data_IF_714643599669
#
_entry.id   IF_714643599669
#
_cell.length_a   1.000
_cell.length_b   1.000
_cell.length_c   1.000
_cell.angle_alpha   90.00
_cell.angle_beta   90.00
_cell.angle_gamma   90.00
#
_symmetry.space_group_name_H-M   'P 1'
#
loop_
_entity.id
_entity.type
_entity.pdbx_description
1 polymer ?
#
# COMPACT_ATOMS: atom_id res chain seq x y z
N UNK A 1 -3.76 -30.44 18.15
CA UNK A 1 -4.31 -29.15 17.67
C UNK A 1 -3.43 -29.44 15.98
N UNK A 2 -4.51 -29.10 14.96
CA UNK A 2 -4.52 -29.73 13.52
C UNK A 2 -3.69 -28.58 13.20
N UNK A 3 -2.02 -28.53 12.52
CA UNK A 3 -1.63 -27.49 11.72
C UNK A 3 -2.71 -27.40 10.52
N UNK A 4 -3.03 -26.31 10.53
CA UNK A 4 -4.07 -26.22 9.00
C UNK A 4 -3.35 -26.32 8.37
N UNK A 5 -3.90 -26.88 7.22
CA UNK A 5 -3.11 -27.10 5.95
C UNK A 5 -3.21 -25.83 5.40
N UNK A 6 -2.25 -24.83 5.39
CA UNK A 6 -2.22 -23.47 3.88
C UNK A 6 -1.07 -24.00 2.95
N UNK A 7 -1.12 -25.27 2.51
CA UNK A 7 -0.45 -25.23 1.26
C UNK A 7 -1.44 -24.96 -0.01
N UNK A 8 -2.41 -24.65 0.23
CA UNK A 8 -3.84 -23.83 -0.85
C UNK A 8 -3.49 -22.37 -0.82
N UNK A 9 -3.02 -21.57 0.38
CA UNK A 9 -3.28 -20.47 0.31
C UNK A 9 -2.56 -19.26 -0.23
N UNK A 10 -2.82 -18.64 -1.29
CA UNK A 10 -2.74 -18.03 -1.96
C UNK A 10 -1.93 -16.34 -1.34
N UNK A 11 -1.30 -15.76 -1.62
CA UNK A 11 -0.97 -14.31 -1.28
C UNK A 11 -0.64 -13.54 -2.25
N UNK A 12 -1.68 -12.44 -2.81
CA UNK A 12 -1.63 -11.57 -3.68
C UNK A 12 -0.64 -10.18 -2.80
N UNK A 13 0.73 -10.14 -2.96
CA UNK A 13 1.81 -9.11 -3.03
C UNK A 13 1.65 -7.76 -3.74
N UNK A 14 1.07 -6.86 -2.73
CA UNK A 14 0.78 -5.13 -3.60
C UNK A 14 2.33 -4.58 -3.21
N UNK A 15 3.00 -4.42 -4.09
CA UNK A 15 4.62 -3.87 -3.73
C UNK A 15 4.50 -2.07 -4.04
N UNK A 16 3.15 -1.85 -4.70
CA UNK A 16 3.13 -1.18 -5.81
C UNK A 16 3.69 0.60 -4.98
N UNK A 17 3.56 0.50 -3.46
CA UNK A 17 4.23 1.87 -2.81
C UNK A 17 5.91 2.31 -2.94
N UNK A 18 6.56 1.25 -3.05
CA UNK A 18 8.16 1.52 -3.53
C UNK A 18 8.32 1.33 -4.95
N UNK A 19 7.54 1.17 -5.63
CA UNK A 19 7.73 0.71 -7.29
C UNK A 19 7.51 1.82 -8.03
N UNK A 20 7.48 3.41 -7.62
CA UNK A 20 7.94 4.37 -8.03
C UNK A 20 9.01 4.84 -8.86
N UNK A 21 9.64 5.72 -9.74
CA UNK A 21 10.40 6.08 -9.59
C UNK A 21 11.31 7.42 -9.32
N UNK A 22 12.02 7.43 -8.95
CA UNK A 22 12.55 8.97 -8.14
C UNK A 22 13.37 9.41 -9.31
N UNK A 23 13.00 10.78 -10.32
CA UNK A 23 13.34 11.30 -10.97
C UNK A 23 14.89 12.32 -10.42
N UNK A 24 14.92 12.62 -9.37
CA UNK A 24 15.83 13.37 -8.62
C UNK A 24 16.92 12.97 -8.58
N UNK A 25 17.31 11.70 -8.44
CA UNK A 25 18.32 10.82 -8.12
C UNK A 25 19.24 11.13 -9.54
N UNK A 26 20.43 12.09 -9.02
CA UNK A 26 21.77 11.79 -10.24
C UNK A 26 22.50 10.64 -10.54
N UNK A 27 22.29 9.49 -9.79
CA UNK A 27 22.73 8.60 -10.21
C UNK A 27 22.19 7.74 -11.45
N UNK A 28 20.62 8.32 -11.19
CA UNK A 28 20.00 7.56 -12.42
C UNK A 28 19.86 7.66 -13.87
N UNK A 29 20.96 8.83 -14.18
CA UNK A 29 20.95 9.50 -15.57
C UNK A 29 21.55 8.75 -16.88
N UNK A 30 22.24 7.39 -16.26
CA UNK A 30 23.08 6.69 -17.49
C UNK A 30 21.63 5.65 -17.49
N UNK A 31 20.56 5.13 -17.23
CA UNK A 31 19.55 4.37 -17.68
C UNK A 31 18.22 4.74 -18.04
N UNK A 32 17.56 4.11 -19.24
CA UNK A 32 16.84 3.98 -19.67
C UNK A 32 15.15 4.10 -18.88
N UNK A 33 14.36 4.75 -18.72
CA UNK A 33 13.04 4.67 -18.11
C UNK A 33 12.80 2.84 -17.82
N UNK A 34 12.51 3.01 -18.83
CA UNK A 34 12.18 1.38 -19.47
C UNK A 34 13.18 0.01 -18.94
N UNK A 35 14.55 0.27 -18.65
CA UNK A 35 15.55 -0.44 -17.42
C UNK A 35 15.15 -0.23 -16.07
N UNK A 36 14.61 0.70 -15.88
CA UNK A 36 14.59 1.26 -14.48
C UNK A 36 12.78 0.66 -13.96
N UNK A 37 12.19 0.30 -15.18
CA UNK A 37 10.88 0.08 -14.56
C UNK A 37 10.99 -1.35 -14.35
N UNK A 38 11.89 -2.57 -15.45
CA UNK A 38 12.19 -3.71 -15.62
C UNK A 38 13.20 -3.71 -13.90
N UNK A 39 13.57 -3.23 -13.43
CA UNK A 39 14.81 -3.28 -12.57
C UNK A 39 13.72 -3.67 -11.34
N UNK A 40 12.89 -2.72 -11.18
CA UNK A 40 11.83 -2.54 -9.99
C UNK A 40 10.88 -3.68 -9.59
N UNK A 41 10.22 -3.78 -11.41
CA UNK A 41 9.99 -5.29 -10.93
C UNK A 41 10.80 -7.01 -10.68
N UNK A 42 11.50 -6.59 -10.97
CA UNK A 42 12.63 -7.45 -10.69
C UNK A 42 12.91 -8.12 -9.28
N UNK A 43 12.75 -6.41 -8.63
CA UNK A 43 13.24 -6.23 -7.17
C UNK A 43 12.17 -6.73 -6.57
N UNK A 44 10.86 -5.97 -6.81
CA UNK A 44 9.14 -6.75 -6.41
C UNK A 44 9.32 -8.18 -6.30
N UNK A 45 9.51 -8.79 -7.47
CA UNK A 45 9.31 -10.21 -7.64
C UNK A 45 10.30 -11.21 -6.29
N UNK A 46 11.42 -10.30 -6.33
CA UNK A 46 12.48 -11.24 -5.42
C UNK A 46 12.01 -10.82 -4.16
N UNK A 47 11.36 -10.29 -3.79
CA UNK A 47 10.77 -9.90 -2.76
C UNK A 47 9.75 -10.65 -2.47
N UNK A 48 8.79 -10.36 -3.30
CA UNK A 48 7.79 -11.64 -3.32
C UNK A 48 8.49 -13.12 -2.92
N UNK A 49 8.98 -13.47 -3.77
CA UNK A 49 9.92 -14.57 -3.32
C UNK A 49 9.97 -14.84 -1.56
N UNK A 50 10.85 -13.91 -1.49
CA UNK A 50 11.16 -14.15 0.63
C UNK A 50 9.72 -14.00 1.26
N UNK A 51 8.99 -13.46 0.98
CA UNK A 51 7.50 -13.38 1.43
C UNK A 51 7.54 -14.98 1.50
N UNK A 52 7.42 -14.96 0.11
CA UNK A 52 6.69 -16.72 0.05
C UNK A 52 7.38 -17.71 1.23
N UNK A 53 9.08 -17.61 1.31
CA UNK A 53 10.21 -18.19 1.55
C UNK A 53 9.43 -17.98 3.31
N UNK A 54 9.31 -17.22 3.96
CA UNK A 54 8.96 -16.21 4.97
C UNK A 54 7.37 -16.92 5.81
N UNK A 55 6.81 -17.47 4.75
CA UNK A 55 5.40 -17.72 4.92
C UNK A 55 4.99 -19.09 4.91
N UNK A 56 6.52 -19.87 4.86
CA UNK A 56 6.75 -21.35 5.10
C UNK A 56 6.45 -21.78 3.11
N UNK A 57 6.65 -21.57 2.34
CA UNK A 57 6.51 -21.60 1.16
C UNK A 57 4.97 -21.86 0.38
N UNK A 58 4.41 -20.45 1.15
CA UNK A 58 2.81 -20.16 0.38
C UNK A 58 3.26 -19.41 -1.02
N UNK A 59 1.71 -19.81 -1.52
CA UNK A 59 2.21 -18.87 -3.54
C UNK A 59 1.86 -17.74 -2.85
N UNK A 60 2.60 -16.79 -3.45
CA UNK A 60 3.20 -15.45 -3.85
C UNK A 60 3.45 -14.71 -4.76
N UNK A 61 2.17 -14.45 -5.64
CA UNK A 61 1.52 -13.38 -6.65
C UNK A 61 1.79 -11.76 -6.83
N UNK A 62 3.20 -11.46 -7.30
CA UNK A 62 3.41 -9.64 -7.77
C UNK A 62 2.38 -9.60 -7.92
N UNK A 63 1.62 -8.44 -7.92
CA UNK A 63 1.01 -7.32 -8.15
C UNK A 63 0.93 -6.24 -8.14
N UNK A 64 1.67 -5.38 -8.90
CA UNK A 64 1.69 -4.15 -9.17
C UNK A 64 0.80 -3.39 -9.98
N UNK A 65 0.01 -2.67 -9.48
CA UNK A 65 -1.28 -1.74 -9.41
C UNK A 65 -1.05 -0.40 -10.51
N UNK A 66 0.36 -0.47 -10.57
CA UNK A 66 0.50 0.92 -11.06
C UNK A 66 0.62 0.27 -12.66
N UNK A 67 0.59 -0.82 -13.15
CA UNK A 67 0.71 -1.57 -14.54
C UNK A 67 -0.80 -1.05 -15.53
N UNK A 68 -0.67 -0.62 -16.98
CA UNK A 68 -1.96 0.26 -17.08
C UNK A 68 -2.31 -1.03 -17.65
N UNK A 69 -1.69 -2.21 -18.22
CA UNK A 69 -2.60 -3.50 -18.81
C UNK A 69 -3.49 -4.09 -17.18
N UNK A 70 -2.98 -3.82 -16.01
CA UNK A 70 -3.52 -5.29 -15.28
C UNK A 70 -4.99 -5.19 -14.79
N UNK A 71 -5.71 -6.55 -15.14
CA UNK A 71 -6.76 -6.56 -14.70
C UNK A 71 -6.62 -7.32 -13.09
N UNK A 72 -7.11 -6.40 -12.39
CA UNK A 72 -7.11 -6.60 -11.11
C UNK A 72 -7.95 -7.84 -10.48
N UNK A 73 -8.95 -8.20 -10.66
CA UNK A 73 -9.64 -9.25 -10.71
C UNK A 73 -9.20 -10.11 -10.93
N UNK A 74 -8.51 -11.06 -12.43
CA UNK A 74 -8.10 -11.70 -12.22
C UNK A 74 -6.44 -12.11 -11.33
N UNK A 75 -5.80 -10.55 -11.38
CA UNK A 75 -4.63 -11.16 -10.86
C UNK A 75 -5.10 -11.01 -9.19
N UNK A 76 -5.98 -10.84 -8.36
CA UNK A 76 -6.43 -11.65 -7.16
C UNK A 76 -7.04 -12.63 -6.75
N UNK A 77 -7.81 -13.01 -8.04
CA UNK A 77 -7.97 -14.81 -8.05
C UNK A 77 -7.92 -15.64 -7.33
N UNK A 78 -8.17 -16.28 -6.57
CA UNK A 78 -7.75 -17.13 -5.54
C UNK A 78 -7.20 -16.91 -4.31
N UNK A 79 -7.20 -15.28 -4.24
CA UNK A 79 -5.76 -14.51 -3.32
C UNK A 79 -6.98 -14.82 -1.82
N UNK A 80 -6.31 -14.98 -0.79
CA UNK A 80 -6.78 -15.24 0.53
C UNK A 80 -6.37 -14.29 1.24
N UNK A 81 -4.83 -14.07 1.21
CA UNK A 81 -4.23 -12.83 1.74
C UNK A 81 -3.60 -11.97 0.91
N UNK A 82 -4.40 -10.55 1.10
CA UNK A 82 -3.62 -9.62 0.52
C UNK A 82 -2.87 -8.49 1.87
N UNK A 83 -1.76 -8.80 0.90
CA UNK A 83 0.08 -8.42 1.59
C UNK A 83 -0.11 -7.05 0.64
N UNK A 84 -0.08 -5.71 1.17
CA UNK A 84 0.59 -4.55 1.00
C UNK A 84 1.59 -3.98 1.32
N UNK A 85 2.39 -3.64 0.72
CA UNK A 85 4.29 -3.71 1.19
C UNK A 85 3.91 -1.74 1.35
N UNK A 86 5.01 -1.21 2.16
CA UNK A 86 5.39 -0.07 2.40
C UNK A 86 6.26 0.74 1.36
N UNK A 87 5.99 2.14 1.33
CA UNK A 87 6.67 3.15 0.23
C UNK A 87 6.18 4.19 0.26
N UNK A 88 5.66 4.88 -0.44
CA UNK A 88 5.05 6.11 -1.12
C UNK A 88 3.47 5.71 -0.91
N UNK A 89 3.29 6.36 0.55
CA UNK A 89 0.99 6.16 0.31
C UNK A 89 0.71 6.78 -0.47
N UNK A 90 0.96 8.13 -1.53
CA UNK A 90 0.17 8.97 -2.28
C UNK A 90 0.44 8.27 -3.81
N UNK A 91 1.47 7.54 -4.10
CA UNK A 91 1.51 6.91 -4.66
C UNK A 91 0.82 5.70 -5.19
N UNK A 92 0.75 4.51 -3.47
CA UNK A 92 -0.20 3.65 -3.53
C UNK A 92 -1.63 4.13 -3.53
N UNK A 93 -2.19 4.96 -3.35
CA UNK A 93 -3.19 5.73 -2.78
C UNK A 93 -3.65 5.92 -4.39
N UNK A 94 -3.34 6.59 -5.21
CA UNK A 94 -3.43 6.63 -6.24
C UNK A 94 -3.84 5.64 -7.16
N UNK A 95 -2.77 4.78 -7.51
CA UNK A 95 -3.01 3.43 -8.42
C UNK A 95 -3.95 2.40 -7.62
N UNK A 96 -4.47 2.43 -6.00
CA UNK A 96 -5.59 1.51 -5.85
C UNK A 96 -6.37 2.27 -6.72
N UNK A 97 -7.15 3.71 -6.75
CA UNK A 97 -8.20 4.18 -6.82
C UNK A 97 -7.96 3.70 -8.18
N UNK A 98 -6.84 4.16 -9.44
CA UNK A 98 -6.99 4.08 -10.92
C UNK A 98 -7.07 2.44 -11.05
N UNK A 99 -6.64 1.66 -10.63
CA UNK A 99 -6.93 0.37 -11.34
C UNK A 99 -8.44 -0.31 -10.73
N UNK A 100 -9.01 0.19 -9.91
CA UNK A 100 -10.05 -0.45 -9.31
C UNK A 100 -9.74 -1.18 -8.25
N UNK A 101 -8.98 -1.13 -7.84
CA UNK A 101 -8.54 -2.04 -6.67
C UNK A 101 -9.35 -2.04 -5.06
N UNK A 102 -9.69 -0.37 -5.04
CA UNK A 102 -10.58 -0.30 -3.99
C UNK A 102 -12.01 -1.34 -3.60
N UNK A 103 -12.82 -1.26 -4.27
CA UNK A 103 -13.93 -2.11 -4.37
C UNK A 103 -13.57 -3.71 -4.42
N UNK A 104 -12.92 -4.46 -4.96
CA UNK A 104 -12.10 -5.64 -5.03
C UNK A 104 -12.14 -5.75 -3.91
N UNK A 105 -10.73 -5.29 -3.18
CA UNK A 105 -10.24 -5.31 -1.90
C UNK A 105 -11.14 -5.61 -0.92
N UNK A 106 -12.12 -4.52 -0.89
CA UNK A 106 -13.08 -4.20 0.33
C UNK A 106 -14.08 -5.36 0.14
N UNK A 107 -14.48 -5.80 -1.01
CA UNK A 107 -15.30 -7.70 -1.11
C UNK A 107 -14.94 -7.92 -0.60
N UNK A 108 -13.56 -8.56 -0.73
CA UNK A 108 -12.60 -9.65 -0.63
C UNK A 108 -12.62 -9.69 0.98
N UNK A 109 -12.37 -8.82 1.90
CA UNK A 109 -11.89 -8.31 3.06
C UNK A 109 -13.26 -8.55 3.92
N UNK A 110 -14.14 -8.14 3.61
CA UNK A 110 -15.69 -8.32 4.31
C UNK A 110 -16.41 -9.41 4.02
N UNK A 111 -16.51 -9.58 2.71
CA UNK A 111 -17.90 -10.54 2.14
C UNK A 111 -16.88 -11.73 1.78
N UNK A 112 -15.66 -12.14 1.61
CA UNK A 112 -14.92 -13.62 1.38
C UNK A 112 -13.77 -13.71 2.38
N UNK A 113 -13.73 -13.04 3.53
CA UNK A 113 -12.51 -13.37 4.93
C UNK A 113 -11.14 -13.61 3.63
N UNK A 114 -11.01 -12.67 3.19
CA UNK A 114 -9.68 -12.44 2.78
C UNK A 114 -8.88 -11.42 3.73
N UNK A 115 -7.75 -12.02 3.96
CA UNK A 115 -7.00 -11.52 5.09
C UNK A 115 -5.82 -10.23 4.38
N UNK A 116 -6.42 -9.40 4.97
CA UNK A 116 -5.31 -8.27 4.80
C UNK A 116 -4.29 -7.27 5.49
N UNK A 117 -3.27 -7.41 4.89
CA UNK A 117 -1.90 -7.29 6.21
C UNK A 117 -1.51 -6.00 5.02
N UNK A 118 -1.45 -5.06 6.12
CA UNK A 118 -1.09 -3.62 5.67
C UNK A 118 0.46 -3.29 6.15
N UNK A 119 1.46 -3.06 5.59
CA UNK A 119 2.92 -2.76 5.82
C UNK A 119 2.66 -0.91 6.11
N UNK A 120 3.04 0.04 6.66
CA UNK A 120 3.50 1.65 6.72
C UNK A 120 2.18 2.12 6.34
N UNK A 121 3.11 2.53 4.59
CA UNK A 121 1.51 2.80 3.55
C UNK A 121 0.81 2.18 3.30
N UNK A 122 0.85 0.51 3.07
CA UNK A 122 -0.49 -0.43 3.25
C UNK A 122 -1.34 -0.44 4.41
N UNK A 123 -0.91 0.21 5.44
CA UNK A 123 -1.69 0.58 7.14
C UNK A 123 -2.05 1.50 6.89
N UNK A 124 -1.38 2.70 6.09
CA UNK A 124 -2.18 4.15 6.17
C UNK A 124 -3.24 3.90 5.28
N UNK A 125 -3.67 3.33 4.16
CA UNK A 125 -4.60 3.50 3.20
C UNK A 125 -5.32 2.26 3.72
N UNK A 126 -5.64 1.38 4.73
CA UNK A 126 -6.50 0.73 5.36
C UNK A 126 -7.92 1.44 5.97
N UNK A 127 -6.77 2.47 6.56
CA UNK A 127 -8.08 3.70 7.61
C UNK A 127 -9.12 3.73 6.78
N UNK A 128 -9.44 4.72 7.48
CA UNK A 128 -10.67 6.06 7.18
C UNK A 128 -9.59 6.98 5.87
N UNK A 129 -8.85 7.48 6.38
CA UNK A 129 -8.44 8.43 5.40
C UNK A 129 -6.72 8.46 5.60
N UNK A 130 -6.02 8.82 4.49
CA UNK A 130 -4.67 9.19 4.46
C UNK A 130 -3.60 10.28 4.72
N UNK A 131 -4.80 11.10 5.71
CA UNK A 131 -4.17 12.10 6.05
C UNK A 131 -2.72 12.10 7.06
N UNK A 132 -2.43 10.82 7.63
CA UNK A 132 -1.52 10.57 8.22
C UNK A 132 -0.26 11.15 7.71
N UNK A 133 -0.31 10.22 6.23
CA UNK A 133 1.09 10.21 5.35
C UNK A 133 1.67 11.77 5.00
N UNK A 134 0.90 12.69 5.41
CA UNK A 134 1.38 14.32 5.49
C UNK A 134 2.22 14.92 6.78
N UNK A 135 1.90 14.18 7.92
CA UNK A 135 2.36 14.19 9.12
C UNK A 135 4.08 14.05 9.59
N UNK A 136 4.81 13.56 9.26
CA UNK A 136 6.49 13.07 9.01
C UNK A 136 7.46 13.79 7.70
N UNK A 137 6.31 13.99 6.51
CA UNK A 137 7.07 14.28 5.56
C UNK A 137 7.77 13.19 5.09
N UNK A 138 7.73 11.86 5.26
CA UNK A 138 8.21 11.26 4.55
C UNK A 138 7.81 10.56 3.18
N UNK A 139 6.52 10.93 3.01
CA UNK A 139 5.76 10.26 1.53
C UNK A 139 5.67 11.91 0.70
N UNK A 140 6.45 11.81 -0.51
CA UNK A 140 6.59 12.72 -1.42
C UNK A 140 4.83 12.89 -1.77
N UNK A 141 3.85 14.31 -1.57
CA UNK A 141 2.68 13.89 -2.41
C UNK A 141 2.90 14.28 -3.47
N UNK A 142 3.62 14.92 -4.49
CA UNK A 142 4.07 15.76 -5.85
C UNK A 142 4.55 14.67 -6.74
N UNK A 143 4.52 13.09 -6.39
CA UNK A 143 5.03 12.08 -7.31
C UNK A 143 3.88 11.97 -7.87
N UNK A 144 2.48 12.29 -7.75
CA UNK A 144 0.91 12.00 -8.65
C UNK A 144 0.87 13.16 -8.75
N UNK A 145 -0.38 13.24 -10.04
CA UNK A 145 -1.00 14.40 -10.34
C UNK A 145 -2.05 14.34 -9.33
N UNK A 146 -2.03 14.28 -8.48
CA UNK A 146 -3.74 14.81 -7.57
C UNK A 146 -3.70 15.57 -6.53
N UNK A 147 -5.17 16.37 -6.60
CA UNK A 147 -5.26 17.75 -5.60
C UNK A 147 -5.73 16.92 -4.52
N UNK A 148 -4.72 16.79 -3.54
CA UNK A 148 -4.62 16.33 -1.79
C UNK A 148 -5.46 16.79 -0.84
N UNK A 149 -5.68 18.85 -1.39
CA UNK A 149 -7.19 19.14 -0.72
C UNK A 149 -8.19 18.99 -0.90
N UNK A 150 -8.39 18.28 -1.87
CA UNK A 150 -9.78 17.75 -1.85
C UNK A 150 -10.08 16.82 -0.68
N UNK A 151 -10.98 16.86 0.37
CA UNK A 151 -10.72 15.76 1.27
C UNK A 151 -11.50 14.00 0.32
N UNK A 152 -12.18 14.30 -0.46
CA UNK A 152 -12.84 13.29 -1.18
C UNK A 152 -11.61 11.93 -2.11
N UNK A 153 -10.31 12.84 -2.12
CA UNK A 153 -8.82 11.91 -2.64
C UNK A 153 -8.04 11.26 -1.18
N UNK A 154 -8.52 12.19 -0.09
CA UNK A 154 -8.15 11.69 1.61
C UNK A 154 -8.57 10.49 1.59
N UNK A 155 -10.09 9.89 1.35
CA UNK A 155 -10.22 8.77 1.51
C UNK A 155 -9.60 7.42 1.43
N UNK A 156 -9.53 6.69 2.41
CA UNK A 156 -8.90 5.23 1.81
C UNK A 156 -9.32 4.60 1.66
N UNK A 157 -8.93 3.00 1.65
CA UNK A 157 -10.28 1.95 1.62
C UNK A 157 -11.18 2.03 2.78
N UNK A 158 -11.41 2.20 3.61
CA UNK A 158 -12.22 2.28 4.72
C UNK A 158 -12.21 0.67 5.14
N UNK A 159 -11.40 -0.03 5.41
CA UNK A 159 -11.51 -1.12 6.00
C UNK A 159 -11.74 -1.53 7.82
N UNK A 160 -11.02 -0.59 8.01
CA UNK A 160 -11.06 0.18 9.40
C UNK A 160 -11.94 1.40 9.47
N UNK A 161 -12.93 1.88 9.44
CA UNK A 161 -13.80 2.76 9.19
C UNK A 161 -13.82 4.06 10.49
N UNK A 162 -13.65 3.90 11.12
CA UNK A 162 -13.27 4.35 12.66
C UNK A 162 -12.17 4.85 12.66
N UNK A 163 -10.68 4.19 11.86
CA UNK A 163 -9.48 4.72 12.45
C UNK A 163 -8.38 5.17 11.67
N UNK A 164 -8.24 6.15 12.05
CA UNK A 164 -6.83 6.37 11.13
C UNK A 164 -5.54 6.07 11.41
N UNK A 165 -4.37 5.25 10.99
CA UNK A 165 -2.88 4.88 11.18
C UNK A 165 -2.20 5.94 10.77
N UNK A 166 -1.21 6.08 11.78
CA UNK A 166 -0.09 6.39 12.28
C UNK A 166 1.02 5.53 12.49
N UNK A 167 1.71 5.34 11.22
CA UNK A 167 2.69 3.88 11.71
C UNK A 167 4.06 4.76 12.20
N UNK A 168 4.69 3.49 12.56
CA UNK A 168 6.20 4.07 13.42
C UNK A 168 5.79 4.81 13.95
N UNK A 169 5.19 5.02 15.09
CA UNK A 169 4.99 5.78 16.50
C UNK A 169 6.26 5.20 17.00
N UNK A 170 6.93 7.06 17.59
CA UNK A 170 7.86 6.48 18.60
C UNK A 170 7.19 7.55 19.28
N UNK A 171 7.16 7.46 20.53
CA UNK A 171 6.39 8.36 21.73
C UNK A 171 7.27 9.26 22.20
N UNK A 172 8.81 9.13 22.38
CA UNK A 172 9.78 10.90 22.57
C UNK A 172 9.50 11.24 21.50
N UNK A 173 9.59 10.70 20.05
CA UNK A 173 9.49 11.91 18.90
C UNK A 173 7.76 12.49 18.36
N UNK A 174 7.00 11.58 18.45
CA UNK A 174 5.61 12.00 18.01
C UNK A 174 4.86 12.24 18.67
N UNK A 175 4.57 12.24 20.09
CA UNK A 175 3.51 12.16 20.83
C UNK A 175 3.21 14.03 20.60
N UNK A 176 4.07 14.61 20.47
CA UNK A 176 3.32 16.34 20.46
C UNK A 176 2.94 16.50 18.82
N UNK A 177 3.47 16.03 18.10
CA UNK A 177 2.87 15.87 16.44
C UNK A 177 1.52 15.22 16.51
N UNK A 178 1.58 13.97 17.01
CA UNK A 178 0.19 13.70 16.66
C UNK A 178 -0.71 14.60 17.73
N UNK A 179 -0.09 14.80 18.99
CA UNK A 179 -1.32 15.82 20.31
C UNK A 179 -1.78 17.42 19.31
N UNK A 180 -1.13 17.50 18.05
CA UNK A 180 -1.24 18.56 17.46
C UNK A 180 -2.28 18.61 16.62
N UNK A 181 -1.66 17.45 15.79
CA UNK A 181 -2.63 17.26 14.16
C UNK A 181 -4.27 16.64 14.83
N UNK A 182 -4.06 15.99 15.91
CA UNK A 182 -5.76 15.70 16.34
C UNK A 182 -6.08 17.04 16.92
N UNK A 183 -5.43 17.92 17.66
CA UNK A 183 -6.23 19.37 17.87
C UNK A 183 -7.09 20.03 16.81
N UNK A 184 -6.08 20.10 15.48
CA UNK A 184 -6.72 20.38 14.35
C UNK A 184 -7.49 19.59 13.99
N UNK A 185 -7.84 18.47 13.58
CA UNK A 185 -8.79 18.06 13.34
C UNK A 185 -10.08 17.89 14.03
N UNK A 186 -10.33 18.36 15.35
CA UNK A 186 -11.51 18.49 16.38
C UNK A 186 -12.28 19.94 15.71
N UNK A 187 -11.03 20.67 15.54
CA UNK A 187 -11.40 21.68 15.15
C UNK A 187 -12.32 22.04 13.64
N UNK A 188 -11.79 21.69 13.09
CA UNK A 188 -12.59 21.23 11.50
C UNK A 188 -13.80 20.44 11.29
N UNK A 189 -14.29 20.21 13.00
CA UNK A 189 -15.89 19.27 12.76
C UNK A 189 -16.83 20.62 13.22
#
# INVERSE_FOLDING_TARGET
EGEGDVSGIKVAYIPTAHMWLDQSDSSVSKRSIGERRRRRAAEARKEGRILSEQLGGMPVDTVDLAREDLNVSEALQGARVIYVAGGNTFFLRHHMRRSGFDAICKRMVRDEGCVYVGLSAGGIVAGRHICTAFWKGWDDPSIVDVDWSNPSNLEGLGLLPDHVLFPHHDEEKHAELVRQKRADDVKDE
#
